data_IF_559684852187
#
_entry.id   IF_559684852187
#
_cell.length_a   1.000
_cell.length_b   1.000
_cell.length_c   1.000
_cell.angle_alpha   90.00
_cell.angle_beta   90.00
_cell.angle_gamma   90.00
#
_symmetry.space_group_name_H-M   'P 1'
#
loop_
_entity.id
_entity.type
_entity.pdbx_description
1 polymer ?
#
# COMPACT_ATOMS: atom_id res chain seq x y z
N UNK A 1 -9.91 17.37 -21.18
CA UNK A 1 -9.59 18.82 -20.77
C UNK A 1 -9.14 19.06 -19.18
N UNK A 2 -8.05 19.52 -18.70
CA UNK A 2 -7.36 18.98 -16.90
C UNK A 2 -7.60 20.39 -17.33
N UNK A 3 -8.02 21.28 -16.57
CA UNK A 3 -8.04 22.78 -16.05
C UNK A 3 -6.55 22.72 -15.49
N UNK A 4 -5.90 23.93 -16.18
CA UNK A 4 -4.28 24.27 -15.56
C UNK A 4 -4.72 24.68 -14.29
N UNK A 5 -5.58 25.15 -13.08
CA UNK A 5 -6.65 25.57 -11.95
C UNK A 5 -6.55 24.53 -11.07
N UNK A 6 -6.64 23.31 -11.31
CA UNK A 6 -6.67 21.68 -11.05
C UNK A 6 -5.42 21.51 -10.48
N UNK A 7 -4.51 21.29 -11.14
CA UNK A 7 -3.22 21.11 -11.26
C UNK A 7 -2.44 22.52 -10.72
N UNK A 8 -2.27 23.49 -10.54
CA UNK A 8 -1.97 24.43 -9.27
C UNK A 8 -2.52 24.42 -8.00
N UNK A 9 -3.47 23.97 -8.13
CA UNK A 9 -4.03 24.18 -6.99
C UNK A 9 -3.75 22.88 -6.28
N UNK A 10 -3.37 21.60 -6.41
CA UNK A 10 -2.76 20.38 -6.13
C UNK A 10 -1.34 20.92 -5.96
N UNK A 11 -0.68 21.67 -6.99
CA UNK A 11 0.71 21.65 -6.46
C UNK A 11 1.10 22.44 -5.28
N UNK A 12 0.23 23.59 -5.36
CA UNK A 12 -0.04 24.46 -4.02
C UNK A 12 -0.47 23.59 -2.69
N UNK A 13 -0.94 22.88 -2.58
CA UNK A 13 -1.45 21.75 -1.75
C UNK A 13 0.07 21.32 -1.06
N UNK A 14 0.77 20.82 -2.25
CA UNK A 14 1.44 19.98 -1.66
C UNK A 14 2.60 20.89 -1.18
N UNK A 15 3.34 22.12 -1.90
CA UNK A 15 4.24 22.89 -1.44
C UNK A 15 3.72 23.57 0.23
N UNK A 16 2.85 23.77 0.35
CA UNK A 16 2.58 24.32 1.71
C UNK A 16 2.18 22.79 2.88
N UNK A 17 2.00 21.51 2.13
CA UNK A 17 2.45 20.37 3.33
C UNK A 17 3.72 19.95 3.53
N UNK A 18 4.60 20.43 2.33
CA UNK A 18 6.15 19.96 2.76
C UNK A 18 6.80 21.28 3.59
N UNK A 19 6.68 22.58 3.69
CA UNK A 19 6.46 23.85 4.09
C UNK A 19 6.45 23.56 6.49
N UNK A 20 5.33 22.90 6.10
CA UNK A 20 5.26 22.52 7.52
C UNK A 20 5.84 21.45 8.37
N UNK A 21 7.18 20.58 7.70
CA UNK A 21 7.87 19.36 7.67
C UNK A 21 8.89 19.36 8.95
N UNK A 22 9.11 20.92 8.45
CA UNK A 22 10.67 22.26 9.46
C UNK A 22 10.65 22.09 10.85
N UNK A 23 9.59 21.67 11.71
CA UNK A 23 9.26 22.43 12.88
C UNK A 23 9.27 21.29 13.73
N UNK A 24 8.54 20.48 13.89
CA UNK A 24 8.20 18.90 14.14
C UNK A 24 9.11 18.02 14.82
N UNK A 25 10.15 18.28 14.63
CA UNK A 25 11.17 16.86 15.13
C UNK A 25 11.32 16.55 16.65
N UNK A 26 11.56 17.97 17.31
CA UNK A 26 11.96 18.01 18.33
C UNK A 26 11.27 17.37 19.73
N UNK A 27 10.18 17.32 19.90
CA UNK A 27 9.26 16.92 20.44
C UNK A 27 8.46 15.74 21.13
N UNK A 28 9.15 14.75 20.13
CA UNK A 28 8.66 13.25 20.14
C UNK A 28 9.34 11.86 20.98
N UNK A 29 10.12 12.84 22.31
CA UNK A 29 10.87 11.65 23.20
C UNK A 29 9.96 11.27 24.33
N UNK A 30 9.01 12.35 24.01
CA UNK A 30 8.38 12.37 25.88
C UNK A 30 7.01 11.58 26.19
N UNK A 31 6.40 11.36 24.76
CA UNK A 31 4.53 10.86 24.42
C UNK A 31 4.87 9.23 24.28
N UNK A 32 5.94 7.98 24.94
CA UNK A 32 5.67 7.05 24.78
C UNK A 32 5.21 6.18 25.39
N UNK A 33 4.26 6.93 26.62
CA UNK A 33 3.67 6.16 28.11
C UNK A 33 2.68 6.76 27.84
N UNK A 34 1.54 6.68 27.52
CA UNK A 34 0.03 6.25 27.20
C UNK A 34 -1.02 5.72 26.81
N UNK A 35 -1.42 4.45 26.68
CA UNK A 35 -2.29 4.00 26.43
C UNK A 35 -2.51 2.02 26.38
N UNK A 36 -1.83 1.54 27.54
CA UNK A 36 -1.79 0.20 27.74
C UNK A 36 -2.60 -0.07 28.56
N UNK A 37 -4.03 -0.65 28.26
CA UNK A 37 -4.90 -1.65 29.24
C UNK A 37 -5.78 -1.91 28.21
N UNK A 38 -6.36 -3.31 28.48
CA UNK A 38 -7.51 -3.67 27.27
C UNK A 38 -6.51 -5.00 26.85
N UNK A 39 -7.20 -6.08 27.03
CA UNK A 39 -7.07 -7.30 26.41
C UNK A 39 -5.98 -8.21 25.80
N UNK A 40 -5.47 -8.89 26.75
CA UNK A 40 -4.75 -9.78 26.66
C UNK A 40 -5.69 -11.08 26.13
N UNK A 41 -6.38 -11.41 25.45
CA UNK A 41 -6.99 -12.80 24.81
C UNK A 41 -7.55 -12.60 23.41
N UNK A 42 -6.33 -12.99 22.51
CA UNK A 42 -6.75 -13.74 21.15
C UNK A 42 -5.68 -13.91 20.70
N UNK A 43 -4.35 -15.05 20.93
CA UNK A 43 -3.66 -15.33 20.12
C UNK A 43 -3.68 -16.75 19.30
N UNK A 44 -4.64 -16.54 18.41
CA UNK A 44 -4.56 -17.68 17.64
C UNK A 44 -4.97 -16.97 16.07
N UNK A 45 -3.69 -17.23 15.27
CA UNK A 45 -4.09 -16.99 13.81
C UNK A 45 -4.18 -15.76 13.16
N UNK A 46 -4.15 -14.25 13.41
CA UNK A 46 -4.27 -13.35 12.79
C UNK A 46 -3.22 -13.27 12.14
N UNK A 47 -3.45 -13.30 10.70
CA UNK A 47 -2.67 -12.89 9.50
C UNK A 47 -1.84 -11.72 9.99
N UNK A 48 -0.69 -11.53 9.69
CA UNK A 48 0.34 -10.12 9.93
C UNK A 48 -0.55 -9.22 9.53
N UNK A 49 -1.51 -8.49 9.99
CA UNK A 49 -2.00 -7.36 9.60
C UNK A 49 -1.29 -6.49 8.87
N UNK A 50 -1.48 -6.22 7.82
CA UNK A 50 -1.08 -5.42 6.63
C UNK A 50 -1.87 -4.39 7.21
N UNK A 51 -0.57 -3.26 7.71
CA UNK A 51 -1.01 -2.49 8.11
C UNK A 51 -2.08 -1.43 7.15
N UNK A 52 -3.00 -0.59 7.17
CA UNK A 52 -3.48 -0.23 6.02
C UNK A 52 -2.66 1.08 5.78
N UNK A 53 -2.82 1.13 4.54
CA UNK A 53 -1.55 2.66 3.93
C UNK A 53 -2.46 3.59 4.44
N UNK A 54 -3.54 4.03 4.98
CA UNK A 54 -3.83 4.90 6.03
C UNK A 54 -3.48 4.74 7.12
N UNK A 55 -3.30 3.68 8.25
CA UNK A 55 -2.44 3.93 9.18
C UNK A 55 -1.33 3.66 8.59
N UNK A 56 -0.31 3.50 8.21
CA UNK A 56 1.33 3.88 7.55
C UNK A 56 1.07 5.54 7.34
N UNK A 57 0.08 6.13 6.53
CA UNK A 57 0.60 7.53 6.44
C UNK A 57 -0.39 8.65 7.46
N UNK A 58 -0.97 7.85 8.35
CA UNK A 58 -1.13 8.37 10.21
C UNK A 58 -0.14 8.49 10.96
N UNK A 59 0.91 7.38 10.92
CA UNK A 59 1.72 6.61 11.67
C UNK A 59 3.08 8.14 11.00
N UNK A 60 3.23 7.62 9.92
CA UNK A 60 4.64 8.98 9.03
C UNK A 60 4.72 10.06 9.25
N UNK A 61 3.34 10.45 9.22
CA UNK A 61 2.95 12.08 8.94
C UNK A 61 2.33 12.72 9.87
N UNK A 62 2.07 11.60 11.42
CA UNK A 62 1.31 12.32 12.53
C UNK A 62 -0.29 13.26 12.40
N UNK A 63 -0.87 12.57 11.47
CA UNK A 63 -2.23 13.20 10.95
C UNK A 63 -3.27 13.04 11.93
N UNK A 64 -3.42 14.75 12.52
CA UNK A 64 -5.04 15.01 13.16
C UNK A 64 -5.96 13.94 12.58
N UNK A 65 -6.97 14.37 14.09
CA UNK A 65 -7.87 12.98 13.61
C UNK A 65 -8.81 13.55 12.52
N UNK A 66 -8.72 15.25 12.44
CA UNK A 66 -9.82 15.90 10.98
C UNK A 66 -9.01 15.29 9.48
N UNK A 67 -7.62 15.40 9.72
CA UNK A 67 -6.95 15.29 8.66
C UNK A 67 -6.65 13.30 8.45
N UNK A 68 -6.86 12.58 9.19
CA UNK A 68 -7.17 11.32 9.43
C UNK A 68 -8.33 11.09 8.41
N UNK A 69 -9.58 11.46 8.97
CA UNK A 69 -11.18 11.40 8.41
C UNK A 69 -10.81 11.71 6.97
N UNK A 70 -10.26 12.76 6.89
CA UNK A 70 -10.57 13.06 5.52
C UNK A 70 -9.67 12.55 4.31
N UNK A 71 -8.72 12.01 4.63
CA UNK A 71 -7.51 11.07 4.28
C UNK A 71 -8.19 9.93 3.71
N UNK A 72 -8.77 9.05 4.79
CA UNK A 72 -9.83 8.12 5.10
C UNK A 72 -11.07 8.47 3.45
N UNK A 73 -11.58 9.58 3.65
CA UNK A 73 -12.63 10.12 2.89
C UNK A 73 -12.25 9.99 1.09
N UNK A 74 -10.80 10.32 1.18
CA UNK A 74 -10.23 10.63 -0.05
C UNK A 74 -10.11 8.94 -0.56
N UNK A 75 -9.07 8.12 0.21
CA UNK A 75 -8.98 6.73 0.02
C UNK A 75 -10.45 5.86 -0.61
N UNK A 76 -10.84 6.18 0.04
CA UNK A 76 -12.57 5.14 -0.12
C UNK A 76 -13.01 6.16 -1.30
N UNK A 77 -12.93 6.92 -1.73
CA UNK A 77 -13.32 7.78 -3.04
C UNK A 77 -12.95 7.05 -4.01
N UNK A 78 -11.82 7.16 -3.75
CA UNK A 78 -11.02 6.15 -5.03
C UNK A 78 -10.75 4.89 -5.19
N UNK A 79 -11.33 3.85 -4.24
CA UNK A 79 -11.30 2.14 -4.33
C UNK A 79 -11.68 1.60 -5.77
N UNK A 80 -12.96 1.76 -5.56
CA UNK A 80 -13.70 1.66 -6.56
C UNK A 80 -12.87 1.33 -8.52
N UNK A 81 -12.97 2.83 -8.11
CA UNK A 81 -11.98 3.10 -9.50
C UNK A 81 -10.74 2.73 -9.66
N UNK A 82 -9.72 2.88 -8.99
CA UNK A 82 -8.83 2.33 -8.62
C UNK A 82 -8.97 0.63 -9.20
N UNK A 83 -9.71 -0.17 -7.98
CA UNK A 83 -10.35 -1.85 -8.49
C UNK A 83 -10.36 -1.83 -9.87
N UNK A 84 -11.41 -1.07 -10.64
CA UNK A 84 -12.17 -1.09 -12.16
C UNK A 84 -10.33 -1.15 -12.94
N UNK A 85 -9.81 -0.19 -13.00
CA UNK A 85 -8.43 -0.27 -13.45
C UNK A 85 -7.75 -1.08 -13.49
N UNK A 86 -7.35 -1.77 -12.10
CA UNK A 86 -6.90 -2.96 -12.00
C UNK A 86 -7.41 -3.80 -12.76
N UNK A 87 -8.45 -4.35 -13.00
CA UNK A 87 -8.81 -5.69 -13.15
C UNK A 87 -9.13 -5.47 -14.67
N UNK A 88 -9.14 -4.62 -15.02
CA UNK A 88 -8.90 -4.35 -16.30
C UNK A 88 -7.91 -4.35 -17.28
N UNK A 89 -6.89 -3.77 -16.24
CA UNK A 89 -5.21 -4.16 -16.98
C UNK A 89 -4.22 -5.05 -16.49
N UNK A 90 -5.19 -5.96 -15.54
CA UNK A 90 -4.80 -7.36 -14.61
C UNK A 90 -3.83 -7.80 -16.00
N UNK A 91 -4.98 -8.51 -17.24
CA UNK A 91 -4.02 -9.46 -18.09
C UNK A 91 -2.79 -8.74 -18.60
N UNK A 92 -3.37 -7.75 -19.10
CA UNK A 92 -1.82 -7.16 -19.85
C UNK A 92 -0.33 -7.15 -18.83
N UNK A 93 -1.14 -6.28 -17.70
CA UNK A 93 0.51 -6.35 -16.37
C UNK A 93 1.02 -8.18 -16.34
N UNK A 94 0.12 -8.82 -16.10
CA UNK A 94 0.25 -10.34 -15.70
C UNK A 94 0.93 -11.03 -17.22
N UNK A 95 0.91 -10.88 -18.60
CA UNK A 95 0.92 -10.87 -19.55
C UNK A 95 2.71 -10.51 -19.70
N UNK A 96 2.54 -9.07 -19.72
CA UNK A 96 4.02 -8.54 -19.58
C UNK A 96 5.21 -9.41 -18.34
N UNK A 97 4.37 -9.96 -17.16
CA UNK A 97 5.59 -10.29 -16.77
C UNK A 97 5.75 -11.60 -16.73
N UNK A 98 4.86 -12.38 -17.20
CA UNK A 98 4.97 -13.80 -17.98
C UNK A 98 6.19 -13.69 -19.01
N UNK A 99 6.22 -12.42 -19.76
CA UNK A 99 6.87 -12.44 -21.10
C UNK A 99 8.86 -12.05 -20.25
N UNK A 100 8.57 -11.09 -19.28
CA UNK A 100 9.98 -10.60 -18.58
C UNK A 100 10.53 -12.16 -17.97
N UNK A 101 9.86 -12.72 -17.05
CA UNK A 101 10.16 -14.03 -16.29
C UNK A 101 10.58 -15.24 -18.05
N UNK A 102 10.12 -15.56 -19.14
CA UNK A 102 10.71 -16.04 -19.77
C UNK A 102 12.05 -15.66 -20.37
N UNK A 103 12.11 -14.36 -20.73
CA UNK A 103 13.60 -13.62 -21.23
C UNK A 103 14.42 -13.95 -20.12
N UNK A 104 14.22 -13.64 -18.52
CA UNK A 104 15.45 -14.01 -18.03
C UNK A 104 15.71 -15.29 -17.66
N UNK A 105 14.57 -15.94 -17.98
CA UNK A 105 14.82 -17.96 -17.13
C UNK A 105 15.78 -18.40 -18.92
N UNK A 106 15.64 -17.75 -19.70
CA UNK A 106 16.19 -18.19 -21.04
C UNK A 106 18.13 -17.49 -21.21
N UNK A 107 18.53 -16.63 -19.98
CA UNK A 107 20.07 -16.11 -19.74
C UNK A 107 20.45 -16.87 -18.55
N UNK A 108 19.42 -18.05 -17.63
CA UNK A 108 19.64 -18.47 -16.39
C UNK A 108 20.28 -19.85 -17.12
N UNK A 109 21.47 -20.55 -16.05
CA UNK A 109 21.73 -21.83 -16.00
C UNK A 109 20.97 -22.83 -15.20
N UNK A 110 20.94 -24.29 -15.74
CA UNK A 110 19.78 -25.06 -14.88
C UNK A 110 19.43 -25.03 -13.44
N UNK A 111 20.30 -24.74 -12.41
CA UNK A 111 20.76 -24.45 -11.06
C UNK A 111 20.05 -23.13 -10.86
N UNK A 112 20.31 -22.05 -11.56
CA UNK A 112 20.00 -20.58 -11.69
C UNK A 112 18.57 -20.65 -12.21
N UNK A 113 18.13 -21.53 -12.71
CA UNK A 113 16.55 -21.44 -13.22
C UNK A 113 15.50 -21.94 -12.16
N UNK A 114 16.19 -23.42 -11.71
CA UNK A 114 15.40 -23.81 -10.34
C UNK A 114 15.42 -22.82 -9.18
N UNK A 115 16.48 -22.18 -8.99
CA UNK A 115 16.04 -21.40 -7.55
C UNK A 115 15.16 -20.16 -8.03
N UNK A 116 15.36 -19.65 -9.61
CA UNK A 116 14.26 -18.95 -9.66
C UNK A 116 12.84 -18.95 -10.23
N UNK A 117 12.97 -20.18 -10.44
CA UNK A 117 11.16 -20.50 -10.19
C UNK A 117 10.54 -20.74 -8.61
N UNK A 118 11.54 -21.33 -7.72
CA UNK A 118 11.13 -21.20 -6.67
C UNK A 118 10.66 -19.44 -5.82
N UNK A 119 11.10 -18.67 -6.16
CA UNK A 119 11.67 -17.60 -5.87
C UNK A 119 9.87 -16.74 -6.43
N UNK A 120 9.71 -17.19 -7.68
CA UNK A 120 8.49 -16.98 -8.57
C UNK A 120 7.31 -17.31 -7.95
N UNK A 121 7.33 -18.78 -7.60
CA UNK A 121 6.14 -19.43 -6.97
C UNK A 121 5.78 -19.00 -5.55
N UNK A 122 7.03 -18.53 -4.82
CA UNK A 122 7.06 -18.01 -3.62
C UNK A 122 6.10 -16.37 -4.05
N UNK A 123 6.51 -15.75 -4.49
CA UNK A 123 6.37 -14.11 -4.88
C UNK A 123 4.48 -14.28 -5.23
N UNK A 124 4.22 -15.13 -6.33
CA UNK A 124 2.44 -15.67 -6.75
C UNK A 124 1.89 -16.21 -5.73
N UNK A 125 2.47 -17.11 -4.83
CA UNK A 125 1.27 -17.71 -3.82
C UNK A 125 1.36 -16.64 -3.16
N UNK A 126 2.07 -15.45 -2.79
CA UNK A 126 1.66 -14.31 -1.96
C UNK A 126 0.72 -13.02 -2.56
N UNK A 127 0.67 -13.30 -4.10
CA UNK A 127 -0.47 -12.47 -4.83
C UNK A 127 -1.65 -13.40 -4.83
N UNK A 128 -2.24 -14.58 -5.01
CA UNK A 128 -3.25 -15.37 -4.91
C UNK A 128 -3.94 -15.12 -3.60
N UNK A 129 -3.22 -15.23 -2.16
CA UNK A 129 -3.80 -14.81 -0.94
C UNK A 129 -4.16 -13.35 -0.69
N UNK A 130 -3.92 -12.19 -1.68
CA UNK A 130 -3.97 -11.07 -1.58
C UNK A 130 -5.39 -11.34 -2.27
N UNK A 131 -4.94 -11.87 -3.26
CA UNK A 131 -6.86 -10.91 -4.23
C UNK A 131 -7.58 -12.46 -3.67
N UNK A 132 -7.80 -13.21 -3.07
CA UNK A 132 -8.88 -13.55 -2.43
C UNK A 132 -9.39 -13.02 -0.90
N UNK A 133 -8.19 -12.63 -0.11
CA UNK A 133 -8.58 -11.67 0.97
C UNK A 133 -9.09 -10.39 0.88
N UNK A 134 -8.86 -9.66 -1.23
CA UNK A 134 -9.60 -8.55 -1.19
C UNK A 134 -10.92 -9.13 -1.37
N UNK A 135 -11.43 -9.64 -2.21
CA UNK A 135 -12.62 -10.75 -2.60
C UNK A 135 -13.51 -10.77 -1.62
N UNK A 136 -12.88 -11.13 -0.44
CA UNK A 136 -13.97 -11.24 0.52
C UNK A 136 -14.17 -10.44 1.14
N UNK A 137 -13.67 -8.70 1.23
CA UNK A 137 -14.38 -7.97 2.00
C UNK A 137 -15.21 -7.06 1.06
N UNK A 138 -15.99 -7.69 0.15
CA UNK A 138 -17.31 -6.92 -1.07
C UNK A 138 -18.67 -8.19 -0.80
N UNK A 139 -18.47 -9.06 -0.02
CA UNK A 139 -19.97 -9.33 0.50
C UNK A 139 -20.45 -8.93 1.76
#
# INVERSE_FOLDING_TARGET
MFDRSKLWAIGLLFAAFATGVGVGGAATAVFGERGRDGDRESRRGRPRQEVSYLDRLDRDLELTPKQRDSVAAILKRYDEPMRELWRRERHQVDSMRLQVRSQIAGLLDERQREQFQLMNQRVDSLRTVRERGGASRGR
#
